data_IF_988438296656
#
_entry.id   IF_988438296656
#
_cell.length_a   1.000
_cell.length_b   1.000
_cell.length_c   1.000
_cell.angle_alpha   90.00
_cell.angle_beta   90.00
_cell.angle_gamma   90.00
#
_symmetry.space_group_name_H-M   'P 1'
#
loop_
_entity.id
_entity.type
_entity.pdbx_description
1 polymer ?
#
# COMPACT_ATOMS: atom_id res chain seq x y z
N UNK A 1 7.15 13.11 3.98
CA UNK A 1 6.30 13.10 3.41
C UNK A 1 6.42 11.64 2.76
N UNK A 2 5.85 10.55 2.59
CA UNK A 2 5.35 9.58 1.90
C UNK A 2 4.35 10.17 1.01
N UNK A 3 4.76 9.69 -0.49
CA UNK A 3 3.60 9.55 -1.27
C UNK A 3 2.82 8.42 -1.23
N UNK A 4 1.78 8.39 -1.87
CA UNK A 4 0.27 7.58 -2.16
C UNK A 4 1.20 6.08 -3.24
N UNK A 5 0.49 5.08 -3.08
CA UNK A 5 0.25 4.09 -3.75
C UNK A 5 -0.26 4.06 -5.39
N UNK A 6 -0.53 5.04 -5.57
CA UNK A 6 -1.08 5.50 -6.74
C UNK A 6 -0.06 5.97 -7.68
N UNK A 7 0.66 7.45 -6.98
CA UNK A 7 1.59 7.74 -7.39
C UNK A 7 2.81 7.05 -7.98
N UNK A 8 3.26 6.28 -7.12
CA UNK A 8 4.39 5.19 -7.09
C UNK A 8 3.81 3.99 -8.44
N UNK A 9 2.63 3.30 -8.34
CA UNK A 9 2.08 2.57 -9.29
C UNK A 9 2.08 3.08 -10.77
N UNK A 10 1.87 4.73 -10.52
CA UNK A 10 1.88 5.56 -12.13
C UNK A 10 3.92 5.34 -12.52
N UNK A 11 4.18 6.04 -11.41
CA UNK A 11 5.84 5.90 -12.08
C UNK A 11 6.43 4.69 -12.32
N UNK A 12 5.69 3.48 -11.82
CA UNK A 12 6.30 1.90 -12.29
C UNK A 12 5.88 1.66 -13.83
N UNK A 13 4.73 2.18 -13.40
CA UNK A 13 3.68 2.03 -15.05
C UNK A 13 4.65 2.52 -15.86
N UNK A 14 4.54 3.87 -16.31
CA UNK A 14 5.15 5.23 -16.85
C UNK A 14 6.88 4.42 -17.76
N UNK A 15 7.66 4.36 -16.55
CA UNK A 15 8.98 3.73 -16.52
C UNK A 15 9.09 2.28 -17.32
N UNK A 16 8.18 1.55 -16.94
CA UNK A 16 7.91 -0.23 -17.58
C UNK A 16 7.64 0.31 -19.35
N UNK A 17 6.34 1.18 -19.52
CA UNK A 17 6.43 1.22 -20.81
C UNK A 17 7.67 2.37 -21.56
N UNK A 18 8.20 3.50 -21.11
CA UNK A 18 9.44 3.38 -22.05
C UNK A 18 10.70 2.84 -21.72
N UNK A 19 10.75 1.72 -21.18
CA UNK A 19 11.80 0.96 -21.37
C UNK A 19 11.09 -0.44 -22.47
N UNK A 20 9.79 -0.54 -22.54
CA UNK A 20 8.94 -1.51 -23.62
C UNK A 20 9.70 -0.76 -25.45
N UNK A 21 9.38 1.08 -25.32
CA UNK A 21 9.32 1.99 -26.30
C UNK A 21 11.37 2.00 -26.62
N UNK A 22 11.75 1.48 -25.59
CA UNK A 22 13.35 1.72 -26.06
C UNK A 22 14.40 1.01 -26.87
N UNK A 23 14.38 1.25 -27.72
CA UNK A 23 15.33 1.08 -28.95
C UNK A 23 16.85 0.75 -28.40
N UNK A 24 17.25 0.76 -27.63
CA UNK A 24 18.70 0.83 -26.82
C UNK A 24 18.64 0.27 -25.82
N UNK A 25 19.49 -1.15 -25.82
CA UNK A 25 19.31 -1.94 -24.27
C UNK A 25 19.85 -0.99 -23.31
N UNK A 26 20.73 -0.29 -22.86
CA UNK A 26 21.30 0.30 -22.12
C UNK A 26 20.03 1.64 -21.52
N UNK A 27 18.93 2.08 -22.60
CA UNK A 27 17.69 2.96 -21.79
C UNK A 27 17.14 1.89 -21.12
N UNK A 28 16.73 0.71 -22.43
CA UNK A 28 16.04 -0.17 -21.65
C UNK A 28 15.96 -0.82 -20.21
N UNK A 29 17.18 -0.86 -19.75
CA UNK A 29 17.97 -1.69 -18.62
C UNK A 29 17.80 -0.75 -17.66
N UNK A 30 18.04 0.76 -18.02
CA UNK A 30 18.17 2.24 -17.23
C UNK A 30 16.29 2.41 -16.39
N UNK A 31 15.57 1.92 -17.66
CA UNK A 31 13.91 2.08 -17.21
C UNK A 31 13.70 0.81 -16.62
N UNK A 32 13.82 -0.28 -16.91
CA UNK A 32 13.47 -1.11 -15.88
C UNK A 32 14.35 -1.23 -14.52
N UNK A 33 14.58 -0.90 -14.07
CA UNK A 33 15.54 -0.38 -12.86
C UNK A 33 14.75 0.56 -12.33
N UNK A 34 14.50 1.40 -13.19
CA UNK A 34 13.28 2.62 -12.21
C UNK A 34 12.33 1.61 -12.26
N UNK A 35 11.55 0.99 -12.86
CA UNK A 35 10.09 0.46 -12.95
C UNK A 35 10.13 -0.49 -11.72
N UNK A 36 11.26 -1.05 -10.93
CA UNK A 36 11.67 -1.68 -10.15
C UNK A 36 11.87 -1.05 -8.87
N UNK A 37 12.73 -0.15 -8.92
CA UNK A 37 12.46 0.81 -7.79
C UNK A 37 10.78 1.48 -7.84
N UNK A 38 9.97 2.02 -8.23
CA UNK A 38 9.00 2.18 -8.31
C UNK A 38 7.89 1.49 -7.46
N UNK A 39 7.79 0.25 -8.55
CA UNK A 39 6.93 -1.02 -7.73
C UNK A 39 7.48 -1.10 -6.70
N UNK A 40 8.33 -1.29 -5.92
CA UNK A 40 8.96 -1.73 -4.95
C UNK A 40 8.24 -0.66 -3.76
N UNK A 41 8.51 0.41 -3.87
CA UNK A 41 7.79 1.71 -3.39
C UNK A 41 6.35 1.62 -3.65
N UNK A 42 5.58 1.57 -4.48
CA UNK A 42 4.25 1.45 -4.26
C UNK A 42 4.19 -0.14 -3.72
N UNK A 43 4.47 -1.29 -3.60
CA UNK A 43 4.09 -2.39 -2.67
C UNK A 43 4.17 -1.76 -1.33
N UNK A 44 5.25 -0.83 -0.81
CA UNK A 44 5.43 -0.44 0.56
C UNK A 44 4.26 0.05 0.70
N UNK A 45 3.96 1.03 0.41
CA UNK A 45 3.42 2.08 0.24
C UNK A 45 1.21 1.52 0.64
N UNK A 46 0.96 0.64 -0.21
CA UNK A 46 -0.32 -0.33 -0.24
C UNK A 46 0.34 -1.26 0.86
N UNK A 47 0.96 -1.65 1.55
CA UNK A 47 1.34 -2.35 2.66
C UNK A 47 0.86 -1.73 3.90
N UNK A 48 1.18 -0.51 4.15
CA UNK A 48 1.29 0.52 5.04
C UNK A 48 -0.30 0.94 4.94
N UNK A 49 -1.09 1.18 4.06
CA UNK A 49 -2.50 0.95 3.78
C UNK A 49 -3.30 0.22 4.32
N UNK A 50 -2.76 -1.15 4.11
CA UNK A 50 -3.43 -2.46 4.10
C UNK A 50 -3.33 -2.53 5.62
N UNK A 51 -1.95 -2.46 6.29
CA UNK A 51 -2.17 -2.50 7.76
C UNK A 51 -2.65 -1.74 8.41
N UNK A 52 -2.47 -0.54 8.49
CA UNK A 52 -3.31 0.41 8.83
C UNK A 52 -4.69 0.01 9.17
N UNK A 53 -5.19 0.01 7.85
CA UNK A 53 -6.77 -0.57 7.96
C UNK A 53 -7.24 -1.73 8.88
N UNK A 54 -6.32 -2.85 8.79
CA UNK A 54 -6.80 -4.04 9.54
C UNK A 54 -6.91 -3.80 11.18
N UNK A 55 -5.20 -2.75 11.51
CA UNK A 55 -4.59 -2.25 12.87
C UNK A 55 -6.14 -1.59 13.07
N UNK A 56 -6.90 -0.72 12.32
CA UNK A 56 -7.96 0.38 13.10
C UNK A 56 -9.50 -0.72 13.45
N UNK A 57 -9.33 -1.93 12.65
CA UNK A 57 -10.66 -2.99 12.55
C UNK A 57 -10.03 -3.95 14.03
N UNK A 58 -9.07 -4.14 13.75
CA UNK A 58 -8.55 -4.99 15.36
C UNK A 58 -8.86 -4.20 16.72
N UNK A 59 -8.63 -2.52 16.55
CA UNK A 59 -8.57 -2.00 17.47
C UNK A 59 -9.81 -1.84 17.87
N UNK A 60 -10.93 -1.23 16.72
CA UNK A 60 -12.48 -1.26 17.29
C UNK A 60 -13.06 -2.74 17.81
N UNK A 61 -12.77 -3.62 16.64
CA UNK A 61 -12.94 -4.82 17.32
C UNK A 61 -12.66 -5.41 19.08
N UNK A 62 -11.53 -4.83 19.49
CA UNK A 62 -11.21 -4.83 20.71
C UNK A 62 -12.02 -4.16 22.05
N UNK A 63 -12.53 -2.34 21.37
CA UNK A 63 -12.99 -1.33 22.05
C UNK A 63 -14.56 -2.10 22.39
N UNK A 64 -15.36 -2.78 20.98
CA UNK A 64 -16.55 -3.28 21.29
C UNK A 64 -16.69 -4.24 22.12
N UNK A 65 -15.80 -5.43 22.33
CA UNK A 65 -15.55 -6.55 23.04
C UNK A 65 -15.67 -6.02 24.45
N UNK A 66 -14.39 -5.06 24.59
CA UNK A 66 -14.41 -4.41 26.13
C UNK A 66 -15.73 -3.76 26.67
N UNK A 67 -16.26 -2.47 25.52
CA UNK A 67 -17.48 -2.18 25.95
C UNK A 67 -18.90 -3.21 26.57
N UNK A 68 -18.99 -4.23 25.33
CA UNK A 68 -19.96 -5.92 25.62
C UNK A 68 -19.74 -6.01 27.27
N UNK A 69 -18.58 -6.04 27.54
CA UNK A 69 -18.05 -7.24 28.85
C UNK A 69 -18.46 -6.05 29.86
N UNK A 70 -18.36 -4.42 29.64
CA UNK A 70 -18.87 -3.98 30.80
C UNK A 70 -20.26 -3.38 30.79
N UNK A 71 -20.95 -3.84 30.30
CA UNK A 71 -22.74 -3.99 30.26
C UNK A 71 -23.30 -4.84 31.19
N UNK A 72 -23.41 -4.33 32.11
CA UNK A 72 -24.52 -5.32 32.96
C UNK A 72 -25.34 -6.34 32.23
N UNK A 73 -26.22 -7.06 32.69
CA UNK A 73 -27.39 -8.18 31.95
C UNK A 73 -28.49 -6.92 32.37
N UNK A 74 -29.36 -6.71 31.37
CA UNK A 74 -30.24 -5.54 31.29
C UNK A 74 -31.14 -6.24 32.39
N UNK A 75 -31.33 -5.61 33.94
CA UNK A 75 -32.36 -6.14 34.38
C UNK A 75 -34.24 -6.18 34.33
N UNK A 76 -34.34 -7.24 33.77
CA UNK A 76 -35.93 -7.32 33.98
C UNK A 76 -36.63 -7.56 34.96
#
# INVERSE_FOLDING_TARGET
>A
MSQTFEFYNARANEAAAEADAATLDNVRDRNLRAAKTWRGLADQARKVMVDRVTSERERAERRSAEEAALQPPASA
#
